data_IF_387364635003
#
_entry.id   IF_387364635003
#
_cell.length_a   1.000
_cell.length_b   1.000
_cell.length_c   1.000
_cell.angle_alpha   90.00
_cell.angle_beta   90.00
_cell.angle_gamma   90.00
#
_symmetry.space_group_name_H-M   'P 1'
#
loop_
_entity.id
_entity.type
_entity.pdbx_description
1 polymer ?
#
# COMPACT_ATOMS: atom_id res chain seq x y z
N UNK A 1 -16.95 12.76 36.19
CA UNK A 1 -16.60 13.69 35.94
C UNK A 1 -17.14 14.17 33.94
N UNK A 2 -17.58 15.59 33.70
CA UNK A 2 -18.72 16.16 32.99
C UNK A 2 -19.05 15.26 31.91
N UNK A 3 -19.85 14.89 31.29
CA UNK A 3 -20.58 14.65 29.75
C UNK A 3 -21.25 16.12 29.91
N UNK A 4 -20.20 17.08 28.92
CA UNK A 4 -20.71 18.07 28.80
C UNK A 4 -20.56 18.21 27.09
N UNK A 5 -21.39 18.90 26.47
CA UNK A 5 -21.04 17.71 25.00
C UNK A 5 -20.16 19.42 23.99
N UNK A 6 -18.90 19.03 24.02
CA UNK A 6 -17.86 19.82 23.78
C UNK A 6 -18.02 18.60 22.31
N UNK A 7 -17.33 19.12 21.13
CA UNK A 7 -18.05 18.45 20.12
C UNK A 7 -16.50 17.46 19.47
N UNK A 8 -16.91 16.56 18.47
CA UNK A 8 -15.77 15.86 18.46
C UNK A 8 -14.41 15.92 18.33
N UNK A 9 -13.86 15.87 19.34
CA UNK A 9 -12.04 15.82 19.73
C UNK A 9 -11.22 15.88 18.40
N UNK A 10 -10.35 16.63 18.29
CA UNK A 10 -9.99 16.82 17.09
C UNK A 10 -9.08 15.32 16.74
N UNK A 11 -8.77 14.86 16.00
CA UNK A 11 -7.99 13.45 15.54
C UNK A 11 -6.25 13.75 16.17
N UNK A 12 -6.17 12.33 16.51
CA UNK A 12 -4.58 12.32 16.79
C UNK A 12 -3.56 12.73 15.88
N UNK A 13 -3.94 12.42 14.59
CA UNK A 13 -3.67 12.43 13.10
C UNK A 13 -4.64 13.21 12.03
N UNK A 14 -4.42 14.42 11.10
CA UNK A 14 -4.46 14.70 10.09
C UNK A 14 -5.54 13.89 9.39
N UNK A 15 -6.47 13.72 8.90
CA UNK A 15 -7.49 13.42 7.86
C UNK A 15 -6.31 13.19 6.78
N UNK A 16 -5.78 13.93 5.93
CA UNK A 16 -4.86 14.08 4.93
C UNK A 16 -4.21 12.79 5.03
N UNK A 17 -3.40 12.27 6.37
CA UNK A 17 -2.89 11.50 6.24
C UNK A 17 -3.35 9.60 6.65
N UNK A 18 -4.32 9.28 6.79
CA UNK A 18 -5.07 8.32 6.44
C UNK A 18 -5.92 8.63 5.27
N UNK A 19 -6.12 9.35 4.47
CA UNK A 19 -6.94 9.43 2.95
C UNK A 19 -6.34 9.07 2.32
N UNK A 20 -6.41 8.00 1.10
CA UNK A 20 -5.87 7.85 0.17
C UNK A 20 -6.31 8.47 -1.13
N UNK A 21 -6.92 9.27 -1.29
CA UNK A 21 -7.87 10.04 -2.52
C UNK A 21 -7.07 10.76 -3.19
N UNK A 22 -5.87 11.90 -2.50
CA UNK A 22 -4.93 12.20 -3.57
C UNK A 22 -4.09 11.31 -3.88
N UNK A 23 -3.23 10.26 -2.90
CA UNK A 23 -2.91 9.13 -3.86
C UNK A 23 -3.41 7.94 -4.77
N UNK A 24 -4.65 7.83 -4.63
CA UNK A 24 -5.28 7.21 -5.67
C UNK A 24 -5.67 8.12 -6.85
N UNK A 25 -5.44 9.43 -7.02
CA UNK A 25 -5.48 10.23 -8.39
C UNK A 25 -4.46 10.66 -8.51
N UNK A 26 -3.25 10.38 -8.04
CA UNK A 26 -2.02 10.32 -8.51
C UNK A 26 -1.66 9.11 -8.90
N UNK A 27 -1.85 8.18 -8.99
CA UNK A 27 -1.66 6.55 -9.38
C UNK A 27 -0.53 5.97 -8.45
N UNK A 28 -0.87 6.38 -7.48
CA UNK A 28 0.35 5.50 -6.31
C UNK A 28 -0.68 4.58 -5.81
N UNK A 29 0.42 3.83 -4.82
CA UNK A 29 0.01 3.10 -3.97
C UNK A 29 -0.68 3.59 -2.95
N UNK A 30 -1.89 2.84 -2.76
CA UNK A 30 -2.47 3.08 -1.75
C UNK A 30 -2.76 2.45 -0.54
N UNK A 31 -1.73 1.16 -0.54
CA UNK A 31 -1.55 0.19 0.57
C UNK A 31 0.40 0.01 0.99
N UNK A 32 0.71 -0.44 1.98
CA UNK A 32 1.87 -0.63 2.23
C UNK A 32 2.57 -1.69 1.41
N UNK A 33 2.06 -2.36 0.96
CA UNK A 33 2.23 -3.64 0.22
C UNK A 33 4.26 -4.47 0.03
N UNK A 34 4.23 -2.84 -1.03
CA UNK A 34 6.15 -2.79 -1.00
C UNK A 34 6.99 -2.98 0.30
N UNK A 35 6.57 -2.45 1.22
CA UNK A 35 7.18 -2.50 2.57
C UNK A 35 7.02 -3.63 3.36
N UNK A 36 5.72 -4.32 3.13
CA UNK A 36 5.11 -5.52 3.69
C UNK A 36 5.80 -6.66 2.92
N UNK A 37 6.57 -6.17 1.78
CA UNK A 37 6.75 -7.19 1.13
C UNK A 37 8.27 -7.59 1.21
N UNK A 38 9.06 -6.05 1.49
CA UNK A 38 10.22 -5.67 1.36
C UNK A 38 10.32 -6.84 2.65
N UNK A 39 9.84 -6.00 3.89
CA UNK A 39 9.63 -7.15 5.19
C UNK A 39 9.49 -8.55 5.47
N UNK A 40 8.34 -8.95 5.16
CA UNK A 40 9.13 -10.15 3.94
C UNK A 40 9.83 -10.67 3.88
N UNK A 41 10.53 -10.50 2.97
CA UNK A 41 11.64 -11.05 2.57
C UNK A 41 12.95 -11.19 3.51
N UNK A 42 13.13 -10.16 3.98
CA UNK A 42 14.34 -9.80 5.34
C UNK A 42 13.61 -10.74 5.80
N UNK A 43 12.09 -11.09 6.64
CA UNK A 43 12.07 -12.27 7.87
C UNK A 43 12.58 -13.96 7.33
N UNK A 44 12.34 -13.93 5.32
CA UNK A 44 12.17 -15.17 5.12
C UNK A 44 13.90 -15.50 5.18
N UNK A 45 14.75 -14.25 4.58
CA UNK A 45 16.19 -14.36 4.79
C UNK A 45 16.90 -14.42 5.74
N UNK A 46 16.13 -14.08 6.92
CA UNK A 46 17.26 -13.98 8.16
C UNK A 46 16.43 -15.45 9.12
N UNK A 47 15.22 -16.07 8.82
CA UNK A 47 14.99 -17.46 9.39
C UNK A 47 14.94 -17.47 10.66
N UNK A 48 14.71 -16.53 11.36
CA UNK A 48 14.90 -16.59 13.16
C UNK A 48 13.87 -15.00 13.39
N UNK A 49 13.61 -15.06 14.77
CA UNK A 49 12.69 -14.13 15.23
C UNK A 49 13.28 -13.32 15.70
N UNK A 50 14.74 -13.17 16.27
CA UNK A 50 15.85 -12.47 17.45
C UNK A 50 16.93 -12.46 17.09
N UNK A 51 17.59 -12.05 15.59
CA UNK A 51 18.86 -12.29 15.20
C UNK A 51 19.97 -11.23 15.57
N UNK A 52 21.08 -11.87 15.75
CA UNK A 52 22.18 -11.14 16.88
C UNK A 52 22.75 -9.92 15.46
N UNK A 53 23.33 -8.96 16.15
CA UNK A 53 23.86 -8.03 14.86
C UNK A 53 24.10 -8.47 13.77
N UNK A 54 25.16 -9.55 13.93
CA UNK A 54 26.18 -10.34 12.68
C UNK A 54 25.37 -10.59 11.94
N UNK A 55 24.26 -11.64 12.34
CA UNK A 55 23.39 -12.49 11.25
C UNK A 55 22.36 -11.45 11.01
N UNK A 56 22.16 -10.26 11.88
CA UNK A 56 21.15 -9.07 10.77
C UNK A 56 22.12 -7.98 9.52
N UNK A 57 23.02 -8.07 10.25
CA UNK A 57 24.74 -7.56 8.77
C UNK A 57 24.01 -8.99 7.39
N UNK A 58 24.57 -9.92 8.09
CA UNK A 58 24.69 -10.82 7.05
C UNK A 58 23.45 -11.20 6.18
N UNK A 59 21.85 -11.25 7.03
CA UNK A 59 20.86 -11.36 6.41
C UNK A 59 20.60 -10.06 5.37
N UNK A 60 20.86 -9.28 5.97
CA UNK A 60 20.78 -7.31 5.05
C UNK A 60 21.39 -7.42 3.95
N UNK A 61 23.26 -7.89 3.81
CA UNK A 61 23.50 -8.01 2.64
C UNK A 61 23.30 -9.05 1.57
N UNK A 62 22.82 -10.16 1.84
CA UNK A 62 22.20 -11.20 0.61
C UNK A 62 20.94 -10.80 0.38
N UNK A 63 19.85 -9.76 0.99
CA UNK A 63 18.63 -9.41 0.72
C UNK A 63 19.12 -8.01 -0.19
N UNK A 64 19.93 -7.70 0.41
CA UNK A 64 20.68 -6.12 -0.89
C UNK A 64 21.33 -7.02 -1.94
N UNK A 65 22.17 -7.70 -2.40
CA UNK A 65 23.21 -8.37 -3.10
C UNK A 65 21.60 -8.79 -4.27
N UNK A 66 20.69 -9.38 -3.73
CA UNK A 66 19.51 -9.92 -4.35
C UNK A 66 18.42 -9.08 -5.01
N UNK A 67 18.54 -7.31 -4.55
CA UNK A 67 17.91 -6.84 -4.81
C UNK A 67 19.02 -5.51 -6.02
N UNK A 68 19.53 -5.46 -5.75
CA UNK A 68 20.81 -5.17 -7.00
C UNK A 68 20.52 -6.27 -8.05
N UNK A 69 21.42 -7.37 -8.33
CA UNK A 69 20.67 -8.21 -9.41
C UNK A 69 19.68 -7.46 -10.18
N UNK A 70 17.81 -8.08 -9.38
CA UNK A 70 16.92 -7.96 -9.83
C UNK A 70 17.17 -5.86 -10.31
N UNK A 71 17.56 -5.18 -9.95
CA UNK A 71 18.18 -3.68 -10.39
C UNK A 71 18.58 -3.64 -11.62
N UNK A 72 20.06 -4.73 -11.79
CA UNK A 72 20.52 -4.89 -12.77
C UNK A 72 20.09 -5.60 -14.35
N UNK A 73 19.02 -6.41 -14.11
CA UNK A 73 17.83 -6.81 -14.95
C UNK A 73 16.99 -5.53 -15.44
N UNK A 74 16.83 -4.76 -14.68
CA UNK A 74 15.78 -3.41 -15.11
C UNK A 74 16.70 -2.52 -15.77
N UNK A 75 17.68 -2.58 -15.51
CA UNK A 75 18.57 -1.55 -16.47
C UNK A 75 18.97 -2.60 -17.92
N UNK A 76 19.40 -4.03 -18.03
CA UNK A 76 19.21 -4.12 -19.20
C UNK A 76 18.36 -4.31 -19.91
N UNK A 77 17.34 -4.01 -19.56
CA UNK A 77 16.02 -3.66 -20.16
C UNK A 77 14.84 -4.09 -19.90
N UNK A 78 14.80 -5.48 -19.11
CA UNK A 78 13.68 -6.45 -18.76
C UNK A 78 12.60 -5.44 -18.31
N UNK A 79 11.43 -5.94 -18.07
CA UNK A 79 10.62 -5.86 -17.98
C UNK A 79 9.71 -5.96 -16.28
N UNK A 80 9.50 -5.30 -15.18
CA UNK A 80 9.16 -5.39 -13.85
C UNK A 80 8.17 -6.77 -14.27
N UNK A 81 7.73 -7.96 -12.94
CA UNK A 81 6.79 -8.56 -13.10
C UNK A 81 5.06 -7.61 -13.20
N UNK A 82 4.25 -7.89 -14.59
CA UNK A 82 2.80 -7.50 -14.60
C UNK A 82 2.08 -7.78 -13.34
N UNK A 83 1.68 -6.42 -12.87
CA UNK A 83 0.35 -6.91 -11.76
C UNK A 83 -0.86 -7.55 -12.26
N UNK A 84 -1.45 -8.40 -11.18
CA UNK A 84 -2.21 -9.55 -11.67
C UNK A 84 -3.37 -8.42 -12.03
N UNK A 85 -3.89 -9.28 -13.69
CA UNK A 85 -4.88 -8.43 -14.25
C UNK A 85 -6.47 -8.11 -13.23
N UNK A 86 -6.82 -8.64 -12.46
CA UNK A 86 -8.12 -8.22 -11.47
C UNK A 86 -7.63 -7.42 -10.59
N UNK A 87 -6.16 -7.30 -9.97
CA UNK A 87 -6.09 -5.83 -9.74
C UNK A 87 -5.67 -4.40 -9.86
N UNK A 88 -5.01 -4.51 -11.36
CA UNK A 88 -5.14 -3.67 -12.63
C UNK A 88 -6.62 -3.22 -12.73
N UNK A 89 -7.66 -3.83 -13.13
CA UNK A 89 -8.54 -3.41 -13.62
C UNK A 89 -9.94 -3.24 -12.00
N UNK A 90 -9.17 -3.53 -11.07
CA UNK A 90 -9.91 -3.32 -9.59
C UNK A 90 -9.26 -1.38 -9.36
N UNK A 91 -7.87 -1.11 -9.61
CA UNK A 91 -7.50 -0.12 -9.45
C UNK A 91 -8.00 1.03 -10.66
N UNK A 92 -8.10 0.44 -11.80
CA UNK A 92 -8.93 1.08 -12.44
C UNK A 92 -10.04 1.71 -12.38
N UNK A 93 -10.90 0.77 -11.82
CA UNK A 93 -12.50 1.19 -11.43
C UNK A 93 -12.68 2.07 -10.33
N UNK A 94 -11.24 1.95 -9.13
CA UNK A 94 -12.11 2.57 -8.34
C UNK A 94 -11.45 3.77 -8.31
N UNK A 95 -9.92 4.29 -9.44
CA UNK A 95 -9.47 5.71 -9.77
C UNK A 95 -10.50 6.41 -10.76
N UNK A 96 -11.71 5.54 -11.85
CA UNK A 96 -13.00 5.90 -12.02
C UNK A 96 -14.17 6.78 -11.37
N UNK A 97 -14.47 5.81 -10.17
CA UNK A 97 -14.78 6.05 -9.09
C UNK A 97 -14.33 7.45 -8.89
N UNK A 98 -13.25 7.64 -7.99
CA UNK A 98 -12.27 8.63 -6.79
C UNK A 98 -12.61 9.95 -7.58
N UNK A 99 -12.18 9.94 -8.75
CA UNK A 99 -12.75 10.78 -10.30
C UNK A 99 -13.70 11.67 -10.37
N UNK A 100 -14.67 11.19 -10.15
CA UNK A 100 -16.16 11.17 -10.18
C UNK A 100 -16.80 11.65 -8.85
N UNK A 101 -15.66 11.75 -8.13
CA UNK A 101 -16.15 11.96 -6.51
C UNK A 101 -17.05 13.23 -6.23
N UNK A 102 -16.81 14.04 -7.11
CA UNK A 102 -17.80 15.61 -6.58
C UNK A 102 -18.85 15.63 -7.73
N UNK A 103 -19.30 14.52 -8.36
CA UNK A 103 -20.73 14.34 -9.09
C UNK A 103 -21.31 13.08 -8.32
N UNK A 104 -21.07 12.80 -7.40
CA UNK A 104 -22.13 11.65 -6.66
C UNK A 104 -22.49 12.14 -5.34
N UNK A 105 -23.20 11.56 -4.71
CA UNK A 105 -23.77 11.74 -3.32
C UNK A 105 -22.25 10.58 -2.56
N UNK A 106 -22.27 11.08 -1.12
CA UNK A 106 -21.15 10.77 -0.73
C UNK A 106 -21.45 9.16 -0.21
N UNK A 107 -23.05 8.49 -0.70
CA UNK A 107 -23.36 7.51 -0.46
C UNK A 107 -22.98 6.52 -1.44
N UNK A 108 -23.45 6.84 -2.70
CA UNK A 108 -23.22 6.14 -4.02
C UNK A 108 -21.39 6.11 -4.14
N UNK A 109 -20.65 6.88 -4.02
CA UNK A 109 -19.18 7.05 -3.97
C UNK A 109 -18.64 5.40 -2.81
N UNK A 110 -19.08 6.10 -1.88
CA UNK A 110 -19.11 5.11 -0.49
C UNK A 110 -18.97 3.79 -1.07
N UNK A 111 -20.37 3.32 -1.78
CA UNK A 111 -20.62 2.37 -2.20
C UNK A 111 -19.73 1.70 -3.34
N UNK A 112 -19.64 2.33 -4.11
CA UNK A 112 -18.77 2.43 -5.81
C UNK A 112 -16.89 1.74 -4.91
N UNK A 113 -16.87 2.04 -3.93
CA UNK A 113 -15.33 2.30 -3.33
C UNK A 113 -15.63 0.53 -2.75
N UNK A 114 -16.61 0.22 -2.07
CA UNK A 114 -17.03 -1.07 -1.44
C UNK A 114 -17.07 -2.09 -2.32
N UNK A 115 -17.78 -1.94 -3.39
CA UNK A 115 -18.13 -3.13 -4.43
C UNK A 115 -16.75 -3.94 -4.86
N UNK A 116 -15.80 -2.55 -5.37
CA UNK A 116 -13.95 -3.34 -5.81
C UNK A 116 -13.44 -3.76 -4.54
N UNK A 117 -13.49 -3.67 -3.45
CA UNK A 117 -13.10 -4.49 -2.65
C UNK A 117 -13.66 -5.52 -2.06
N UNK A 118 -14.95 -5.97 -2.25
CA UNK A 118 -15.64 -7.25 -2.01
C UNK A 118 -15.36 -7.73 -3.30
N UNK A 119 -15.29 -7.81 -4.80
CA UNK A 119 -15.41 -8.50 -5.43
C UNK A 119 -13.89 -9.00 -6.22
N UNK A 120 -12.58 -8.64 -4.67
CA UNK A 120 -11.10 -9.02 -4.62
C UNK A 120 -10.94 -9.77 -3.73
N UNK A 121 -12.16 -9.99 -2.94
CA UNK A 121 -11.85 -11.05 -1.63
C UNK A 121 -12.70 -12.06 -2.35
#
# INVERSE_FOLDING_TARGET
MNRRGNGRRQPLFPHEMWNVYNRTLNQQDRTNNHAEAAHRRLQTELGMDHPTIWKLIDGLRKVQANRDFYYEHLVAGHNPPVKLKKYRDADQRILTVVRDYNNRSTVEYLRGIAYNYQMNL
#
